data_IF_706685665003
#
_entry.id   IF_706685665003
#
_cell.length_a   1.000
_cell.length_b   1.000
_cell.length_c   1.000
_cell.angle_alpha   90.00
_cell.angle_beta   90.00
_cell.angle_gamma   90.00
#
_symmetry.space_group_name_H-M   'P 1'
#
loop_
_entity.id
_entity.type
_entity.pdbx_description
1 polymer ?
#
# COMPACT_ATOMS: atom_id res chain seq x y z
N UNK A 1 -9.80 -7.22 -0.80
CA UNK A 1 -9.80 -6.01 -0.97
C UNK A 1 -9.34 -5.69 -2.44
N UNK A 2 -9.45 -4.35 -3.17
CA UNK A 2 -8.82 -3.54 -3.64
C UNK A 2 -7.47 -2.86 -3.80
N UNK A 3 -7.13 -2.84 -4.81
CA UNK A 3 -5.62 -2.01 -4.53
C UNK A 3 -5.97 -0.65 -4.37
N UNK A 4 -7.21 -0.16 -4.65
CA UNK A 4 -8.08 1.18 -4.38
C UNK A 4 -7.97 1.21 -2.90
N UNK A 5 -8.71 0.37 -2.22
CA UNK A 5 -8.87 0.51 -1.24
C UNK A 5 -7.55 0.80 -0.14
N UNK A 6 -6.25 -0.25 -0.69
CA UNK A 6 -5.49 0.04 0.24
C UNK A 6 -5.14 1.40 0.12
N UNK A 7 -4.90 1.36 -0.61
CA UNK A 7 -4.00 2.57 -0.95
C UNK A 7 -4.54 3.99 -0.38
N UNK A 8 -6.12 3.71 0.07
CA UNK A 8 -6.59 5.19 0.57
C UNK A 8 -6.75 5.32 2.60
N UNK A 9 -5.59 3.10 2.63
CA UNK A 9 -5.48 3.06 3.82
C UNK A 9 -4.54 4.16 3.86
N UNK A 10 -3.74 3.33 3.51
CA UNK A 10 -1.63 3.62 3.35
C UNK A 10 -1.77 5.47 3.27
N UNK A 11 -2.50 6.15 2.36
CA UNK A 11 -2.68 7.69 2.57
C UNK A 11 -3.41 8.07 3.53
N UNK A 12 -4.60 7.76 4.18
CA UNK A 12 -5.02 7.64 5.41
C UNK A 12 -3.75 8.03 6.77
N UNK A 13 -2.94 6.84 6.49
CA UNK A 13 -2.45 6.52 7.49
C UNK A 13 -0.28 7.42 6.96
N UNK A 14 -0.57 8.39 6.48
CA UNK A 14 0.60 9.08 6.27
C UNK A 14 1.71 8.90 5.17
N UNK A 15 1.38 7.89 4.73
CA UNK A 15 1.93 7.31 3.10
C UNK A 15 1.67 7.48 1.95
N UNK A 16 2.80 8.39 1.39
CA UNK A 16 2.62 9.11 0.46
C UNK A 16 3.16 7.97 -1.33
N UNK A 17 2.48 8.20 -2.22
CA UNK A 17 2.83 7.75 -2.89
C UNK A 17 4.60 8.15 -3.81
N UNK A 18 5.31 7.69 -4.26
CA UNK A 18 6.46 8.20 -4.81
C UNK A 18 6.85 7.93 -5.88
N UNK A 19 6.54 6.65 -6.50
CA UNK A 19 7.21 6.51 -7.67
C UNK A 19 5.87 5.17 -8.65
N UNK A 20 5.72 4.88 -9.58
CA UNK A 20 4.60 4.32 -10.47
C UNK A 20 5.48 3.97 -11.54
N UNK A 21 5.47 2.19 -11.52
CA UNK A 21 5.68 1.51 -12.61
C UNK A 21 4.97 0.39 -13.05
N UNK A 22 4.70 0.47 -14.72
CA UNK A 22 3.43 -0.08 -14.85
C UNK A 22 2.56 -0.85 -13.78
N UNK A 23 2.20 -1.61 -13.31
CA UNK A 23 1.20 -2.38 -12.40
C UNK A 23 2.11 -2.14 -10.77
N UNK A 24 3.02 -1.84 -10.64
CA UNK A 24 3.43 -1.71 -9.50
C UNK A 24 3.72 -0.08 -8.65
N UNK A 25 2.98 0.55 -7.59
CA UNK A 25 3.04 1.90 -7.12
C UNK A 25 3.58 1.39 -5.93
N UNK A 26 4.63 2.50 -5.48
CA UNK A 26 5.67 2.33 -4.70
C UNK A 26 5.08 3.56 -3.54
N UNK A 27 5.20 3.51 -1.97
CA UNK A 27 4.68 4.76 -1.08
C UNK A 27 5.57 4.33 -0.42
N UNK A 28 6.05 5.77 0.39
CA UNK A 28 6.72 5.89 1.04
C UNK A 28 6.43 6.80 2.43
N UNK A 29 6.54 7.01 4.06
CA UNK A 29 6.30 7.56 4.74
C UNK A 29 7.50 8.73 5.57
N UNK A 30 6.91 9.79 5.92
CA UNK A 30 8.13 10.73 6.50
C UNK A 30 8.67 10.45 7.95
N UNK A 31 8.07 8.79 8.58
CA UNK A 31 8.00 8.90 9.88
C UNK A 31 8.60 7.40 9.77
N UNK A 32 8.32 6.88 9.02
CA UNK A 32 8.38 5.02 8.82
C UNK A 32 9.51 4.83 7.97
N UNK A 33 10.49 3.99 7.93
CA UNK A 33 12.05 3.92 6.77
C UNK A 33 10.59 2.61 5.83
N UNK A 34 11.67 2.49 4.85
CA UNK A 34 11.61 1.65 3.87
C UNK A 34 10.21 1.80 2.82
N UNK A 35 10.23 0.96 2.25
CA UNK A 35 8.82 1.54 0.50
C UNK A 35 8.08 0.35 1.24
N UNK A 36 6.83 0.89 0.23
CA UNK A 36 6.01 -0.36 0.47
C UNK A 36 5.60 -0.52 -1.08
N UNK A 37 5.30 -1.41 -1.82
CA UNK A 37 5.03 -1.59 -2.89
C UNK A 37 3.34 -2.59 -3.45
N UNK A 38 2.79 -1.61 -3.75
CA UNK A 38 0.97 -2.57 -3.97
C UNK A 38 0.95 -2.58 -5.25
N UNK A 39 0.60 -3.84 -5.94
CA UNK A 39 0.23 -3.86 -7.12
C UNK A 39 -0.83 -3.33 -7.70
N UNK A 40 -0.77 -2.28 -8.53
CA UNK A 40 -2.11 -1.53 -9.03
C UNK A 40 -1.88 -0.91 -10.20
N UNK A 41 -3.29 -0.93 -10.87
CA UNK A 41 -4.64 -1.46 -10.46
C UNK A 41 -4.78 -2.84 -10.20
N UNK A 42 -5.35 -3.26 -8.99
CA UNK A 42 -6.26 -4.71 -8.94
C UNK A 42 -7.51 -4.42 -8.18
N UNK A 43 -8.34 -5.20 -8.80
CA UNK A 43 -9.75 -5.11 -8.15
C UNK A 43 -9.44 -6.05 -7.10
N UNK A 44 -8.95 -6.74 -6.79
CA UNK A 44 -9.05 -7.86 -5.91
C UNK A 44 -7.83 -8.84 -5.73
N UNK A 45 -7.00 -8.27 -4.58
CA UNK A 45 -5.82 -8.19 -3.77
C UNK A 45 -5.86 -9.63 -3.20
N UNK A 46 -5.35 -11.01 -2.88
CA UNK A 46 -5.50 -12.06 -1.91
C UNK A 46 -5.82 -11.63 -0.26
N UNK A 47 -5.85 -11.86 0.21
CA UNK A 47 -6.26 -11.55 1.58
C UNK A 47 -4.55 -11.00 2.29
N UNK A 48 -4.00 -12.50 2.18
CA UNK A 48 -2.72 -12.55 2.28
C UNK A 48 -2.36 -11.36 1.84
N UNK A 49 -1.81 -10.96 1.07
CA UNK A 49 -1.07 -10.17 0.36
C UNK A 49 -1.57 -8.43 0.87
N UNK A 50 -2.93 -8.38 0.87
CA UNK A 50 -3.40 -7.22 1.57
C UNK A 50 -3.24 -7.01 2.64
N UNK A 51 -3.26 -7.96 3.44
CA UNK A 51 -2.82 -7.91 5.11
C UNK A 51 -1.36 -8.01 5.19
N UNK A 52 -0.45 -8.24 4.54
CA UNK A 52 1.29 -7.96 4.64
C UNK A 52 1.27 -6.49 4.51
N UNK A 53 0.99 -6.00 3.21
CA UNK A 53 0.94 -4.48 2.89
C UNK A 53 0.44 -3.93 4.41
N UNK A 54 -0.74 -4.04 5.02
CA UNK A 54 -1.18 -3.22 5.96
C UNK A 54 -0.09 -3.44 7.00
N UNK A 55 0.35 -4.45 7.44
CA UNK A 55 1.02 -4.80 8.11
C UNK A 55 2.41 -4.12 8.69
N UNK A 56 2.71 -4.12 6.94
CA UNK A 56 4.25 -3.77 6.85
C UNK A 56 3.89 -1.96 7.17
N UNK A 57 3.07 -1.15 6.26
CA UNK A 57 2.33 0.16 6.92
C UNK A 57 2.47 0.42 8.54
N UNK A 58 2.47 -0.74 9.63
CA UNK A 58 1.76 -0.29 10.75
C UNK A 58 0.53 -0.11 10.85
N UNK A 59 -0.36 -0.48 10.13
CA UNK A 59 -2.42 -0.25 9.93
C UNK A 59 -2.34 -2.07 10.38
N UNK A 60 -3.46 -1.98 11.64
CA UNK A 60 -4.16 -2.78 11.90
C UNK A 60 -5.52 -2.85 11.19
N UNK A 61 -6.06 -4.12 10.66
CA UNK A 61 -6.95 -4.44 10.36
C UNK A 61 -8.45 -4.48 11.57
#
# INVERSE_FOLDING_TARGET
MSSDDIIKLLKAAGWRKVHQKGSHTQFKHSAKPGKITVPHPKKDLPLGTARAILKQAGIQP
#
